data_IF_805675263346
#
_entry.id   IF_805675263346
#
_cell.length_a   1.000
_cell.length_b   1.000
_cell.length_c   1.000
_cell.angle_alpha   90.00
_cell.angle_beta   90.00
_cell.angle_gamma   90.00
#
_symmetry.space_group_name_H-M   'P 1'
#
loop_
_entity.id
_entity.type
_entity.pdbx_description
1 polymer ?
#
# COMPACT_ATOMS: atom_id res chain seq x y z
N UNK A 1 11.57 -12.32 -3.50
CA UNK A 1 11.89 -11.78 -4.79
C UNK A 1 10.67 -11.97 -5.41
N UNK A 2 9.35 -12.08 -5.19
CA UNK A 2 8.09 -12.27 -5.88
C UNK A 2 6.83 -12.05 -5.79
N UNK A 3 6.86 -10.90 -4.54
CA UNK A 3 5.62 -11.18 -3.98
C UNK A 3 4.63 -9.89 -4.64
N UNK A 4 5.08 -9.26 -5.45
CA UNK A 4 4.52 -7.78 -5.82
C UNK A 4 3.79 -8.14 -7.66
N UNK A 5 4.09 -9.28 -8.19
CA UNK A 5 3.56 -9.75 -9.69
C UNK A 5 2.78 -11.21 -9.80
N UNK A 6 2.32 -11.78 -8.30
CA UNK A 6 2.10 -13.09 -8.44
C UNK A 6 0.23 -12.82 -8.81
N UNK A 7 -0.17 -13.78 -9.12
CA UNK A 7 -1.45 -14.02 -9.08
C UNK A 7 -2.71 -13.22 -8.28
N UNK A 8 -1.85 -13.22 -7.07
CA UNK A 8 -2.63 -12.85 -5.62
C UNK A 8 -2.10 -11.36 -5.82
N UNK A 9 -3.04 -10.26 -6.33
CA UNK A 9 -2.97 -8.68 -6.06
C UNK A 9 -2.25 -8.32 -4.93
N UNK A 10 -1.37 -8.55 -4.29
CA UNK A 10 -0.65 -8.89 -2.49
C UNK A 10 -0.64 -7.36 -2.80
N UNK A 11 -1.19 -6.14 -1.74
CA UNK A 11 -0.37 -5.16 -1.27
C UNK A 11 0.43 -5.34 -0.51
N UNK A 12 1.78 -5.69 -0.99
CA UNK A 12 3.38 -5.62 0.09
C UNK A 12 3.34 -4.04 0.82
N UNK A 13 3.48 -4.35 2.21
CA UNK A 13 3.86 -3.12 3.17
C UNK A 13 5.14 -3.62 3.78
N UNK A 14 6.47 -2.91 3.43
CA UNK A 14 7.46 -3.08 3.99
C UNK A 14 7.85 -3.07 5.81
N UNK A 15 8.34 -3.13 6.50
CA UNK A 15 8.37 -2.96 7.72
C UNK A 15 9.78 -3.00 8.14
N UNK A 16 9.93 -1.86 9.03
CA UNK A 16 11.54 -1.74 9.56
C UNK A 16 11.09 -1.18 11.61
N UNK A 17 12.30 -0.87 11.55
CA UNK A 17 12.60 -0.46 12.90
C UNK A 17 13.72 0.75 12.98
N UNK A 18 14.02 1.25 14.05
CA UNK A 18 15.10 2.14 14.46
C UNK A 18 15.44 2.14 15.39
N UNK A 19 16.89 1.64 15.42
CA UNK A 19 16.95 0.30 16.68
C UNK A 19 17.14 2.16 18.12
N UNK A 20 17.96 2.99 17.23
CA UNK A 20 18.02 3.99 17.89
C UNK A 20 17.84 5.72 17.76
N UNK A 21 16.42 5.99 17.60
CA UNK A 21 15.84 6.67 16.98
C UNK A 21 16.34 8.41 18.05
N UNK A 22 16.40 9.23 16.80
CA UNK A 22 16.50 10.61 18.04
C UNK A 22 15.60 11.00 19.03
N UNK A 23 15.66 11.85 20.05
CA UNK A 23 15.18 12.04 20.76
C UNK A 23 13.67 13.07 20.32
N UNK A 24 13.10 12.97 21.55
CA UNK A 24 11.42 13.65 20.65
C UNK A 24 11.79 15.12 21.06
N UNK A 25 12.82 15.40 21.69
CA UNK A 25 12.50 17.04 21.90
C UNK A 25 13.60 17.91 20.78
N UNK A 26 14.61 16.33 19.43
CA UNK A 26 15.22 17.28 18.67
C UNK A 26 14.25 16.93 17.30
N UNK A 27 12.86 16.16 17.23
CA UNK A 27 12.15 16.19 16.73
C UNK A 27 10.85 17.27 16.16
N UNK A 28 10.76 17.99 15.15
CA UNK A 28 9.74 18.88 15.00
C UNK A 28 8.80 18.09 14.27
N UNK A 29 7.73 17.98 14.78
CA UNK A 29 6.57 17.04 14.42
C UNK A 29 5.86 18.07 13.50
N UNK A 30 5.54 19.02 13.26
CA UNK A 30 5.29 20.16 12.29
C UNK A 30 5.12 20.47 11.33
N UNK A 31 6.51 19.81 10.96
CA UNK A 31 7.02 19.86 9.75
C UNK A 31 7.25 18.49 9.43
N UNK A 32 6.77 17.88 8.27
CA UNK A 32 6.34 16.45 7.33
C UNK A 32 7.18 16.64 6.49
N UNK A 33 8.01 17.36 6.44
CA UNK A 33 9.42 17.39 5.15
C UNK A 33 10.57 16.75 6.21
N UNK A 34 10.48 16.61 7.52
CA UNK A 34 11.60 16.37 8.01
C UNK A 34 11.43 15.02 8.28
N UNK A 35 10.18 14.22 8.42
CA UNK A 35 10.15 13.26 8.60
C UNK A 35 11.04 11.78 8.03
N UNK A 36 11.59 12.38 6.57
CA UNK A 36 12.28 11.54 5.54
C UNK A 36 13.53 11.55 6.71
N UNK A 37 14.10 12.38 7.15
CA UNK A 37 15.41 12.61 8.00
C UNK A 37 15.43 11.74 9.22
N UNK A 38 14.13 11.37 9.88
CA UNK A 38 13.75 10.67 10.80
C UNK A 38 13.71 9.25 10.48
N UNK A 39 13.27 9.22 9.38
CA UNK A 39 13.41 7.37 9.02
C UNK A 39 14.39 7.19 7.98
N UNK A 40 15.46 7.52 8.69
CA UNK A 40 16.95 7.16 7.74
C UNK A 40 17.54 5.64 8.90
N UNK A 41 18.21 5.45 8.33
CA UNK A 41 19.04 4.05 9.32
C UNK A 41 17.91 3.43 9.70
N UNK A 42 16.84 2.48 8.95
CA UNK A 42 15.69 1.81 8.97
C UNK A 42 16.27 0.39 9.07
N UNK A 43 16.52 -0.49 10.25
CA UNK A 43 16.63 -1.64 10.36
C UNK A 43 15.74 -2.62 9.56
N UNK A 44 15.50 -3.20 7.97
CA UNK A 44 14.92 -4.36 7.78
C UNK A 44 14.38 -5.39 8.85
N UNK A 45 13.33 -5.08 9.01
CA UNK A 45 12.53 -6.82 9.90
C UNK A 45 11.58 -7.15 8.66
N UNK A 46 11.10 -7.09 7.89
CA UNK A 46 9.92 -8.12 7.13
C UNK A 46 9.13 -6.94 6.15
N UNK A 47 8.47 -8.23 5.27
CA UNK A 47 7.29 -7.28 4.36
C UNK A 47 5.70 -8.45 4.77
N UNK A 48 4.95 -7.35 4.83
CA UNK A 48 3.64 -8.17 5.22
C UNK A 48 2.70 -7.72 3.62
N UNK A 49 1.87 -8.96 3.28
CA UNK A 49 1.37 -8.72 2.23
C UNK A 49 -0.08 -8.89 2.53
N UNK A 50 -0.75 -7.68 2.34
CA UNK A 50 -2.02 -8.18 2.66
C UNK A 50 -3.07 -7.85 1.06
N UNK A 51 -3.88 -8.82 0.94
CA UNK A 51 -4.91 -9.18 0.51
C UNK A 51 -6.05 -8.12 -0.02
N UNK A 52 -6.41 -7.14 -0.59
CA UNK A 52 -7.11 -6.39 -0.61
C UNK A 52 -8.62 -7.12 -1.75
N UNK A 53 -9.14 -7.54 -1.19
CA UNK A 53 -10.24 -8.68 -1.79
C UNK A 53 -11.14 -7.89 -2.93
N UNK A 54 -11.36 -7.41 -3.76
CA UNK A 54 -12.31 -7.03 -4.48
C UNK A 54 -13.50 -7.25 -3.52
N UNK A 55 -14.15 -6.37 -3.19
CA UNK A 55 -15.70 -6.53 -2.63
C UNK A 55 -16.81 -7.24 -3.27
N UNK A 56 -17.21 -8.04 -2.70
CA UNK A 56 -17.93 -9.03 -3.11
C UNK A 56 -18.88 -8.25 -4.34
N UNK A 57 -19.75 -7.19 -4.03
CA UNK A 57 -20.52 -6.58 -5.26
C UNK A 57 -20.22 -6.46 -6.52
N UNK A 58 -19.08 -5.96 -6.64
CA UNK A 58 -18.19 -5.67 -7.36
C UNK A 58 -18.34 -6.67 -9.01
N UNK A 59 -18.24 -7.91 -8.29
CA UNK A 59 -18.25 -8.39 -9.49
C UNK A 59 -19.83 -8.91 -10.27
N UNK A 60 -20.90 -8.61 -9.49
CA UNK A 60 -22.59 -8.96 -10.00
C UNK A 60 -22.46 -7.27 -10.09
N UNK A 61 -21.98 -6.17 -10.24
CA UNK A 61 -22.57 -4.91 -10.81
C UNK A 61 -21.81 -4.87 -12.19
N UNK A 62 -20.46 -5.27 -12.22
CA UNK A 62 -19.91 -5.69 -13.64
C UNK A 62 -20.40 -6.64 -14.23
N UNK A 63 -21.30 -7.84 -13.92
CA UNK A 63 -21.75 -8.45 -15.18
C UNK A 63 -23.26 -7.83 -15.44
N UNK A 64 -24.08 -7.12 -14.40
CA UNK A 64 -24.90 -6.54 -14.84
C UNK A 64 -24.54 -5.05 -16.09
N UNK A 65 -23.63 -4.76 -15.62
CA UNK A 65 -23.05 -3.75 -16.52
C UNK A 65 -22.70 -4.23 -17.93
N UNK A 66 -22.24 -5.38 -17.89
CA UNK A 66 -21.63 -6.13 -19.28
C UNK A 66 -22.84 -6.50 -19.94
N UNK A 67 -24.16 -7.14 -19.29
CA UNK A 67 -25.67 -7.32 -19.96
C UNK A 67 -26.05 -6.39 -20.42
N UNK A 68 -25.72 -5.19 -20.12
CA UNK A 68 -26.92 -4.00 -20.23
C UNK A 68 -26.06 -3.29 -21.89
N UNK A 69 -24.59 -3.70 -21.65
CA UNK A 69 -24.07 -3.23 -22.59
C UNK A 69 -22.98 -1.93 -22.68
N UNK A 70 -23.64 -1.76 -21.21
CA UNK A 70 -22.17 -0.88 -20.48
C UNK A 70 -20.69 -1.23 -20.19
N UNK A 71 -19.49 -0.33 -21.04
CA UNK A 71 -18.31 -0.88 -20.53
C UNK A 71 -17.72 0.21 -19.12
N UNK A 72 -17.41 -1.18 -17.89
CA UNK A 72 -16.67 -0.67 -17.23
C UNK A 72 -15.30 -0.58 -17.16
N UNK A 73 -14.77 0.44 -16.72
CA UNK A 73 -13.22 1.04 -16.78
C UNK A 73 -13.29 0.93 -15.46
N UNK A 74 -11.67 0.69 -14.84
CA UNK A 74 -11.63 0.48 -13.88
C UNK A 74 -10.61 1.38 -13.43
N UNK A 75 -10.22 2.51 -12.73
CA UNK A 75 -9.34 3.77 -12.25
C UNK A 75 -8.75 3.62 -11.24
N UNK A 76 -7.20 2.62 -11.05
CA UNK A 76 -6.64 2.50 -9.91
C UNK A 76 -5.82 3.61 -9.65
N UNK A 77 -5.15 3.89 -8.45
CA UNK A 77 -3.88 4.51 -8.08
C UNK A 77 -2.87 3.86 -8.03
N UNK A 78 -2.89 2.58 -7.85
CA UNK A 78 -1.81 1.68 -7.59
C UNK A 78 -0.31 1.56 -8.64
N UNK A 79 0.62 1.65 -8.42
CA UNK A 79 2.01 2.08 -9.25
C UNK A 79 1.85 1.00 -10.25
N UNK A 80 2.47 0.82 -10.90
CA UNK A 80 2.58 0.04 -12.52
C UNK A 80 3.76 -0.78 -12.24
#
# INVERSE_FOLDING_TARGET
>A
HQYGSGRDTLRCLALGTIDNPPRKEEMDLVDSRKFVTYETDITFVGVVGMLDPPRAEVHEAISRCRDAGIRVIMITGDNK
#
